data_IF_868624131131
#
_entry.id   IF_868624131131
#
_cell.length_a   1.000
_cell.length_b   1.000
_cell.length_c   1.000
_cell.angle_alpha   90.00
_cell.angle_beta   90.00
_cell.angle_gamma   90.00
#
_symmetry.space_group_name_H-M   'P 1'
#
loop_
_entity.id
_entity.type
_entity.pdbx_description
1 polymer ?
#
# COMPACT_ATOMS: atom_id res chain seq x y z
N UNK A 1 3.88 4.37 -19.43
CA UNK A 1 4.76 4.21 -18.04
C UNK A 1 3.96 3.06 -17.41
N UNK A 2 3.81 1.83 -17.09
CA UNK A 2 3.30 0.95 -16.04
C UNK A 2 4.58 1.26 -14.66
N UNK A 3 4.61 1.68 -14.51
CA UNK A 3 5.92 2.14 -12.87
C UNK A 3 5.15 0.43 -12.65
N UNK A 4 5.72 -0.64 -12.58
CA UNK A 4 4.67 -1.65 -12.23
C UNK A 4 5.16 -1.30 -10.36
N UNK A 5 3.79 -0.76 -9.42
CA UNK A 5 4.21 -0.88 -8.12
C UNK A 5 3.84 -1.99 -7.38
N UNK A 6 5.07 -3.07 -7.49
CA UNK A 6 5.47 -4.27 -6.81
C UNK A 6 4.67 -4.39 -5.61
N UNK A 7 4.79 -5.64 -4.74
CA UNK A 7 4.23 -5.67 -3.56
C UNK A 7 4.97 -4.88 -2.60
N UNK A 8 6.39 -5.13 -2.70
CA UNK A 8 7.63 -4.40 -1.79
C UNK A 8 7.12 -2.65 -2.02
N UNK A 9 7.24 -1.85 -2.98
CA UNK A 9 6.64 -1.01 -3.28
C UNK A 9 5.55 -0.55 -2.41
N UNK A 10 4.52 -1.36 -2.47
CA UNK A 10 3.51 -0.98 -1.99
C UNK A 10 3.06 -1.50 -0.26
N UNK A 11 4.27 -2.07 0.50
CA UNK A 11 4.07 -2.55 1.44
C UNK A 11 4.80 -1.28 2.04
N UNK A 12 5.98 -0.94 1.54
CA UNK A 12 7.04 0.20 1.60
C UNK A 12 6.37 1.27 1.74
N UNK A 13 5.18 2.06 0.70
CA UNK A 13 4.21 3.30 0.75
C UNK A 13 3.40 3.22 1.69
N UNK A 14 2.72 1.95 2.03
CA UNK A 14 1.97 2.13 3.29
C UNK A 14 2.93 2.40 4.79
N UNK A 15 3.83 1.60 4.90
CA UNK A 15 4.63 1.64 6.55
C UNK A 15 5.26 2.99 6.43
N UNK A 16 5.86 3.91 5.28
CA UNK A 16 6.46 5.03 5.26
C UNK A 16 6.06 6.06 5.03
N UNK A 17 4.85 6.22 4.37
CA UNK A 17 3.94 6.96 4.22
C UNK A 17 4.35 8.09 3.46
N UNK A 18 3.69 8.65 1.97
CA UNK A 18 4.16 9.96 1.45
C UNK A 18 3.84 11.17 1.88
N UNK A 19 5.26 11.86 2.30
CA UNK A 19 5.72 13.13 2.38
C UNK A 19 4.29 14.12 1.65
N UNK A 20 3.43 14.56 2.63
CA UNK A 20 2.33 15.94 2.03
C UNK A 20 1.40 14.78 1.30
N UNK A 21 1.14 13.92 1.33
CA UNK A 21 0.08 12.74 -0.05
C UNK A 21 -0.38 11.79 1.35
N UNK A 22 0.30 10.87 2.19
CA UNK A 22 -0.10 9.82 2.46
C UNK A 22 -0.02 9.78 3.86
N UNK A 23 -0.16 9.19 4.74
CA UNK A 23 0.23 9.15 6.26
C UNK A 23 1.58 8.10 6.62
N UNK A 24 2.39 8.09 7.05
CA UNK A 24 3.02 6.38 7.73
C UNK A 24 1.91 5.24 8.33
N UNK A 25 1.88 4.39 7.87
CA UNK A 25 1.11 3.88 8.86
C UNK A 25 2.15 2.63 9.63
N UNK A 26 3.52 2.19 9.66
CA UNK A 26 3.98 1.32 10.07
C UNK A 26 4.50 1.52 11.76
N UNK A 27 3.61 2.44 12.24
CA UNK A 27 3.58 2.79 13.43
C UNK A 27 2.38 1.97 14.17
N UNK A 28 1.28 1.76 13.17
CA UNK A 28 0.22 1.45 14.06
C UNK A 28 0.14 -0.08 13.22
N UNK A 29 0.25 -0.19 12.20
CA UNK A 29 0.01 -1.42 11.73
C UNK A 29 1.23 -2.20 11.81
N UNK A 30 1.71 -3.78 12.49
CA UNK A 30 2.72 -4.64 11.75
C UNK A 30 3.26 -4.79 10.43
N UNK A 31 4.22 -5.39 10.11
CA UNK A 31 4.60 -5.61 8.79
C UNK A 31 3.13 -6.63 8.47
N UNK A 32 3.21 -7.79 9.18
CA UNK A 32 2.21 -8.84 8.59
C UNK A 32 0.85 -8.36 8.26
N UNK A 33 0.30 -7.05 9.05
CA UNK A 33 -0.99 -7.08 8.75
C UNK A 33 -0.59 -5.90 7.29
N UNK A 34 0.26 -5.03 7.40
CA UNK A 34 0.70 -4.28 6.16
C UNK A 34 0.51 -5.16 4.74
N UNK A 35 1.00 -6.30 5.10
CA UNK A 35 0.99 -7.12 3.64
C UNK A 35 -0.42 -7.65 3.37
N UNK A 36 -1.20 -7.96 4.67
CA UNK A 36 -2.56 -8.20 4.09
C UNK A 36 -3.55 -6.66 4.16
N UNK A 37 -3.24 -5.63 3.61
CA UNK A 37 -3.29 -4.91 3.21
C UNK A 37 -2.97 -4.14 2.13
N UNK A 38 -1.76 -4.40 1.78
CA UNK A 38 -1.51 -4.81 -0.10
C UNK A 38 -2.54 -5.90 -0.82
N UNK A 39 -2.67 -6.83 0.04
CA UNK A 39 -3.61 -8.18 -0.90
C UNK A 39 -5.07 -7.68 -0.89
N UNK A 40 -5.27 -6.78 -0.19
CA UNK A 40 -6.44 -6.37 0.18
C UNK A 40 -6.79 -5.32 -1.64
N UNK A 41 -5.54 -4.46 -1.28
CA UNK A 41 -5.17 -3.43 -2.70
C UNK A 41 -5.05 -3.90 -4.33
N UNK A 42 -5.04 -5.72 -4.41
CA UNK A 42 -4.42 -6.19 -4.99
C UNK A 42 -6.08 -6.65 -5.73
N UNK A 43 -6.55 -6.97 -4.88
CA UNK A 43 -8.03 -7.30 -4.83
C UNK A 43 -9.03 -6.65 -5.43
N UNK A 44 -8.99 -5.00 -4.96
CA UNK A 44 -9.45 -4.16 -5.22
C UNK A 44 -10.17 -4.52 -7.07
N UNK A 45 -11.07 -4.58 -7.71
CA UNK A 45 -11.60 -4.59 -8.93
C UNK A 45 -11.07 -3.15 -9.01
N UNK A 46 -11.00 -2.95 -10.56
CA UNK A 46 -11.07 -1.53 -11.31
C UNK A 46 -12.73 -0.62 -10.88
N UNK A 47 -13.05 0.21 -10.33
CA UNK A 47 -14.01 0.76 -9.64
C UNK A 47 -14.30 0.91 -11.79
N UNK A 48 -15.60 0.37 -11.93
CA UNK A 48 -16.53 0.87 -12.61
C UNK A 48 -17.33 2.08 -12.49
N UNK A 49 -16.65 3.09 -13.15
CA UNK A 49 -17.13 4.52 -13.11
C UNK A 49 -18.56 4.44 -13.87
#
# INVERSE_FOLDING_TARGET
MNSQRDDEFLHNRIKIGKQGAMPAFGESFSDAQIDQIVKYIRALKPREG
#
